data_IF_375483390882
#
_entry.id   IF_375483390882
#
_cell.length_a   1.000
_cell.length_b   1.000
_cell.length_c   1.000
_cell.angle_alpha   90.00
_cell.angle_beta   90.00
_cell.angle_gamma   90.00
#
_symmetry.space_group_name_H-M   'P 1'
#
loop_
_entity.id
_entity.type
_entity.pdbx_description
1 polymer ?
#
# COMPACT_ATOMS: atom_id res chain seq x y z
N UNK A 1 9.57 0.61 3.08
CA UNK A 1 8.85 -0.25 2.26
C UNK A 1 7.32 0.52 1.96
N UNK A 2 6.74 0.47 0.99
CA UNK A 2 5.40 0.66 1.30
C UNK A 2 4.43 -0.33 0.81
N UNK A 3 4.97 -1.15 -0.25
CA UNK A 3 4.04 -2.32 -0.07
C UNK A 3 4.46 -3.28 0.35
N UNK A 4 4.72 -3.63 1.49
CA UNK A 4 5.07 -5.07 2.48
C UNK A 4 4.20 -5.57 3.21
N UNK A 5 2.97 -5.61 2.52
CA UNK A 5 1.74 -6.32 3.35
C UNK A 5 1.55 -6.33 4.72
N UNK A 6 2.63 -6.05 5.27
CA UNK A 6 2.96 -5.94 7.07
C UNK A 6 2.69 -4.30 7.37
N UNK A 7 1.69 -4.09 8.09
CA UNK A 7 1.69 -2.44 8.36
C UNK A 7 0.32 -2.85 9.82
N UNK A 8 1.18 -2.12 10.72
CA UNK A 8 0.24 -2.38 12.03
C UNK A 8 -0.09 -0.64 12.33
N UNK A 9 -1.51 -0.70 13.07
CA UNK A 9 -1.86 1.05 12.82
C UNK A 9 -2.97 0.94 14.08
N UNK A 10 -3.37 1.68 14.63
CA UNK A 10 -4.44 2.03 15.41
C UNK A 10 -5.85 2.05 14.52
N UNK A 11 -7.11 1.53 15.21
CA UNK A 11 -8.30 1.41 14.70
C UNK A 11 -8.65 2.98 13.67
N UNK A 12 -8.11 3.89 14.70
CA UNK A 12 -8.69 5.30 14.13
C UNK A 12 -7.94 5.81 13.36
N UNK A 13 -7.04 4.87 12.25
CA UNK A 13 -6.09 5.48 11.32
C UNK A 13 -7.33 5.10 9.73
N UNK A 14 -7.89 3.97 9.85
CA UNK A 14 -9.04 3.38 9.09
C UNK A 14 -10.50 4.03 9.38
N UNK A 15 -10.64 4.39 10.43
CA UNK A 15 -12.04 4.83 10.77
C UNK A 15 -12.19 5.86 9.99
N UNK A 16 -14.19 5.85 9.64
CA UNK A 16 -14.13 6.63 8.34
C UNK A 16 -12.97 6.95 6.99
N UNK A 17 -12.43 5.63 6.98
CA UNK A 17 -11.42 5.74 5.49
C UNK A 17 -12.24 4.98 4.45
N UNK A 18 -12.83 5.49 3.62
CA UNK A 18 -13.36 4.56 2.29
C UNK A 18 -12.35 4.37 1.82
N UNK A 19 -12.33 2.47 1.48
CA UNK A 19 -11.51 2.05 0.75
C UNK A 19 -12.23 1.32 -0.67
N UNK A 20 -11.17 1.51 -1.93
CA UNK A 20 -12.03 1.32 -2.80
C UNK A 20 -11.16 0.38 -3.64
N UNK A 21 -9.94 -0.06 -3.23
CA UNK A 21 -9.31 -0.90 -3.57
C UNK A 21 -9.48 -2.71 -3.67
N UNK A 22 -8.80 -3.26 -4.43
CA UNK A 22 -9.73 -5.22 -4.52
C UNK A 22 -8.66 -5.73 -4.38
N UNK A 23 -7.24 -5.11 -5.13
CA UNK A 23 -6.10 -5.81 -4.89
C UNK A 23 -4.66 -5.38 -4.14
N UNK A 24 -3.69 -5.23 -4.91
CA UNK A 24 -2.48 -5.02 -4.66
C UNK A 24 -2.07 -3.25 -4.28
N UNK A 25 -3.32 -2.90 -5.41
CA UNK A 25 -3.67 -1.17 -5.14
C UNK A 25 -4.16 -0.45 -4.49
N UNK A 26 -4.26 -1.43 -3.36
CA UNK A 26 -4.64 -1.27 -1.59
C UNK A 26 -3.80 -0.75 -1.11
N UNK A 27 -2.47 -1.02 -1.06
CA UNK A 27 -1.21 -0.23 -0.32
C UNK A 27 -0.92 1.07 -1.10
N UNK A 28 -0.39 1.44 -1.68
CA UNK A 28 -0.83 2.83 -2.65
C UNK A 28 -2.05 3.74 -2.40
N UNK A 29 -3.42 3.18 -2.22
CA UNK A 29 -4.21 3.92 -1.75
C UNK A 29 -4.33 4.01 0.14
N UNK A 30 -4.24 3.34 0.71
CA UNK A 30 -4.13 3.35 2.57
C UNK A 30 -3.09 4.41 2.27
N UNK A 31 -2.00 4.31 2.00
CA UNK A 31 -0.66 5.35 2.24
C UNK A 31 -0.83 6.27 2.27
N UNK A 32 -1.73 6.50 0.70
CA UNK A 32 -2.17 7.87 0.54
C UNK A 32 -2.85 8.51 1.54
N UNK A 33 -4.18 7.76 1.94
CA UNK A 33 -5.27 8.61 2.50
C UNK A 33 -4.73 8.60 3.68
N UNK A 34 -3.69 7.91 4.61
CA UNK A 34 -3.08 8.02 6.02
C UNK A 34 -2.19 9.25 5.79
N UNK A 35 -1.36 9.71 4.89
CA UNK A 35 -0.28 10.31 4.76
C UNK A 35 -1.36 12.07 4.24
N UNK A 36 -2.45 11.58 4.15
CA UNK A 36 -3.55 12.79 3.69
C UNK A 36 -4.16 13.35 5.36
N UNK A 37 -4.53 12.83 5.84
CA UNK A 37 -4.98 12.47 7.35
C UNK A 37 -3.80 13.06 8.20
N UNK A 38 -2.53 12.92 7.72
CA UNK A 38 -1.58 14.25 8.50
C UNK A 38 -1.01 13.10 9.67
N UNK A 39 -1.25 12.08 9.70
CA UNK A 39 -0.65 10.59 10.21
C UNK A 39 0.67 10.54 10.07
N UNK A 40 1.72 9.94 10.81
CA UNK A 40 3.01 9.47 10.53
C UNK A 40 3.53 8.47 10.41
N UNK A 41 3.90 7.63 9.32
CA UNK A 41 4.19 6.64 9.19
C UNK A 41 5.49 6.21 9.15
N UNK A 42 5.93 5.36 9.94
CA UNK A 42 7.53 4.84 11.04
C UNK A 42 7.78 3.42 10.32
N UNK A 43 8.79 3.72 9.56
CA UNK A 43 9.44 2.27 8.90
C UNK A 43 10.11 1.39 10.18
N UNK A 44 10.06 0.72 10.30
CA UNK A 44 10.27 -0.57 11.65
C UNK A 44 11.29 -1.92 10.47
N UNK A 45 12.49 -2.03 10.81
CA UNK A 45 12.84 -3.14 9.72
C UNK A 45 12.56 -4.20 10.20
N UNK A 46 12.47 -4.87 9.18
CA UNK A 46 11.68 -7.10 9.67
C UNK A 46 13.36 -7.55 8.54
N UNK A 47 13.43 -8.55 9.43
CA UNK A 47 13.76 -9.56 8.84
C UNK A 47 13.07 -10.57 8.07
N UNK A 48 12.95 -10.59 6.38
CA UNK A 48 12.21 -11.22 5.50
C UNK A 48 12.83 -12.18 4.70
N UNK A 49 12.44 -13.63 5.01
CA UNK A 49 12.74 -14.36 4.19
C UNK A 49 12.17 -14.52 2.45
N UNK A 50 12.75 -13.91 1.35
CA UNK A 50 12.36 -13.90 -0.24
C UNK A 50 11.78 -15.42 -0.78
N UNK A 51 10.92 -15.36 -1.05
CA UNK A 51 10.09 -16.11 -2.11
C UNK A 51 11.35 -16.47 -3.55
N UNK A 52 11.72 -17.52 -3.53
CA UNK A 52 12.65 -17.68 -4.70
C UNK A 52 11.96 -17.18 -5.80
N UNK A 53 12.50 -16.67 -7.13
CA UNK A 53 11.86 -16.12 -8.75
C UNK A 53 11.19 -17.75 -9.12
N UNK A 54 11.95 -18.99 -9.06
CA UNK A 54 11.39 -19.71 -9.78
C UNK A 54 10.27 -20.46 -8.84
N UNK A 55 9.87 -19.84 -7.57
CA UNK A 55 8.43 -20.28 -7.32
C UNK A 55 7.43 -19.05 -7.33
N UNK A 56 7.49 -18.11 -8.37
CA UNK A 56 6.54 -17.57 -9.17
C UNK A 56 6.14 -16.13 -8.09
N UNK A 57 6.31 -15.40 -9.04
CA UNK A 57 6.01 -13.93 -8.04
C UNK A 57 4.51 -13.65 -8.11
N UNK A 58 3.94 -13.62 -7.36
CA UNK A 58 2.12 -13.16 -7.39
C UNK A 58 2.17 -11.67 -7.77
N UNK A 59 2.77 -10.76 -8.11
CA UNK A 59 2.84 -9.29 -8.80
C UNK A 59 3.43 -9.79 -10.29
N UNK A 60 2.51 -8.90 -10.98
CA UNK A 60 3.41 -9.07 -12.18
C UNK A 60 3.66 -7.47 -12.54
N UNK A 61 4.16 -7.04 -13.82
CA UNK A 61 4.58 -5.84 -14.36
C UNK A 61 3.25 -5.13 -14.34
N UNK A 62 2.04 -5.89 -15.00
CA UNK A 62 0.69 -4.98 -14.74
C UNK A 62 0.35 -4.11 -13.68
N UNK A 63 0.50 -4.93 -12.47
CA UNK A 63 0.26 -4.55 -11.25
C UNK A 63 0.80 -3.19 -10.67
N UNK A 64 1.75 -3.03 -11.06
CA UNK A 64 2.92 -1.72 -11.30
C UNK A 64 2.34 -0.64 -11.80
N UNK A 65 1.90 -0.94 -13.02
CA UNK A 65 1.13 0.33 -13.75
C UNK A 65 -0.28 0.57 -12.99
N UNK A 66 -1.06 0.28 -12.38
CA UNK A 66 -2.10 0.32 -11.12
C UNK A 66 -1.66 0.63 -9.99
N UNK A 67 -0.76 0.21 -9.64
CA UNK A 67 -0.03 0.63 -8.46
C UNK A 67 0.17 2.58 -8.73
N UNK A 68 0.56 2.82 -9.58
CA UNK A 68 1.02 4.44 -10.05
C UNK A 68 -0.12 4.91 -10.76
N UNK A 69 -1.03 4.45 -11.51
CA UNK A 69 -2.18 5.45 -11.48
C UNK A 69 -2.90 5.41 -10.30
N UNK A 70 -3.29 4.57 -9.38
CA UNK A 70 -3.53 4.86 -7.75
C UNK A 70 -3.03 5.98 -7.22
N UNK A 71 -1.79 5.97 -7.51
CA UNK A 71 -1.20 7.50 -6.59
C UNK A 71 -1.40 8.29 -7.05
N UNK A 72 -1.23 8.15 -8.45
CA UNK A 72 -1.77 9.47 -9.35
C UNK A 72 -3.07 10.28 -8.80
N UNK A 73 -3.73 8.94 -9.33
CA UNK A 73 -5.19 9.36 -8.92
C UNK A 73 -5.76 9.95 -7.36
N UNK A 74 -5.17 9.10 -6.97
CA UNK A 74 -5.26 9.61 -5.16
C UNK A 74 -4.41 10.33 -4.89
N UNK A 75 -3.41 11.02 -5.67
CA UNK A 75 -3.10 12.51 -5.16
C UNK A 75 -3.80 13.77 -5.78
N UNK A 76 -4.47 13.28 -6.73
CA UNK A 76 -5.04 14.74 -7.10
C UNK A 76 -6.66 15.01 -7.43
N UNK A 77 -7.08 14.12 -7.19
CA UNK A 77 -8.68 13.76 -6.79
C UNK A 77 -9.41 13.74 -5.88
N UNK A 78 -8.72 12.79 -4.52
CA UNK A 78 -8.86 12.81 -3.40
C UNK A 78 -8.14 14.16 -2.59
#
# INVERSE_FOLDING_TARGET
DMETGYKVFKREVIENMPLHARGFEFEPEFTAKVLKRGYRVFEVPIAFNPRDYSEGKKIKAKDGFIALWTLLKYRFVD
#
